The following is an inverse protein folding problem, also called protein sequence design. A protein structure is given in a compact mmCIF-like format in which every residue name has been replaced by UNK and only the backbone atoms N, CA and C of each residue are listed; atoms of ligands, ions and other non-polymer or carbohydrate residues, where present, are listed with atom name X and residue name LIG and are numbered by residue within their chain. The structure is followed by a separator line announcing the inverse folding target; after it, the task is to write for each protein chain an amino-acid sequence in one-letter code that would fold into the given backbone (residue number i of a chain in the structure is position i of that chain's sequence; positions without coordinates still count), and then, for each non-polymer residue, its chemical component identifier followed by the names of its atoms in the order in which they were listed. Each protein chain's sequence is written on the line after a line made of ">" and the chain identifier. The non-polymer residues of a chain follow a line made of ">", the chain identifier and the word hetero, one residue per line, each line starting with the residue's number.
data_IF_624546189365
#
_entry.id   IF_624546189365
#
_cell.length_a   1.000
_cell.length_b   1.000
_cell.length_c   1.000
_cell.angle_alpha   90.00
_cell.angle_beta   90.00
_cell.angle_gamma   90.00
#
_symmetry.space_group_name_H-M   'P 1'
#
loop_
_entity.id
_entity.type
_entity.pdbx_description
1 polymer ?
#
# COMPACT_ATOMS: atom_id res chain seq x y z
N UNK A 1 -19.46 11.36 78.10
CA UNK A 1 -18.61 10.80 79.25
C UNK A 1 -17.80 9.39 78.46
N UNK A 2 -16.77 9.03 78.78
CA UNK A 2 -15.92 7.88 78.81
C UNK A 2 -15.78 7.01 77.34
N UNK A 3 -14.55 6.71 76.45
CA UNK A 3 -13.34 6.24 77.04
C UNK A 3 -13.34 5.08 76.69
N UNK A 4 -12.12 4.34 75.55
CA UNK A 4 -11.51 3.79 75.71
C UNK A 4 -11.52 2.99 74.78
N UNK A 5 -10.78 2.22 74.08
CA UNK A 5 -9.36 1.38 74.25
C UNK A 5 -8.55 0.65 73.28
N UNK A 6 -7.44 0.87 72.63
CA UNK A 6 -6.56 -0.10 72.31
C UNK A 6 -6.70 -1.56 72.14
N UNK A 7 -6.42 -1.67 70.79
CA UNK A 7 -6.01 -2.94 70.33
C UNK A 7 -4.45 -3.33 68.89
N UNK A 8 -3.75 -3.06 69.43
CA UNK A 8 -2.29 -2.78 68.46
C UNK A 8 -2.71 -4.67 68.19
N UNK A 9 -2.35 -4.50 66.92
CA UNK A 9 -1.55 -6.15 66.07
C UNK A 9 -1.32 -6.00 64.75
N UNK A 10 0.16 -5.58 65.26
CA UNK A 10 1.03 -6.04 63.76
C UNK A 10 1.19 -7.32 63.10
N UNK A 11 0.58 -7.44 61.69
CA UNK A 11 1.34 -8.15 61.34
C UNK A 11 1.84 -8.11 59.67
N UNK A 12 2.66 -7.96 59.49
CA UNK A 12 4.03 -7.92 58.52
C UNK A 12 3.15 -9.19 57.33
N UNK A 13 3.13 -9.47 56.27
CA UNK A 13 2.76 -10.11 54.93
C UNK A 13 3.66 -9.99 53.52
N UNK A 14 4.56 -9.81 53.57
CA UNK A 14 5.32 -9.66 52.55
C UNK A 14 4.68 -10.69 51.39
N UNK A 15 3.77 -10.46 50.38
CA UNK A 15 3.10 -11.09 49.36
C UNK A 15 4.45 -10.16 48.34
N UNK A 16 5.51 -10.74 47.50
CA UNK A 16 6.15 -10.58 46.42
C UNK A 16 5.15 -10.72 45.37
N UNK A 17 4.44 -9.37 45.04
CA UNK A 17 3.64 -9.68 43.04
C UNK A 17 5.05 -9.85 42.36
N UNK A 18 4.93 -11.10 41.92
CA UNK A 18 5.60 -10.82 40.11
C UNK A 18 4.99 -10.32 39.22
N UNK A 19 5.82 -9.40 38.60
CA UNK A 19 5.41 -8.54 37.42
C UNK A 19 5.80 -9.17 36.63
N UNK A 20 4.40 -9.98 36.13
CA UNK A 20 4.31 -10.18 34.89
C UNK A 20 4.52 -9.50 34.05
N UNK A 21 5.65 -9.13 33.36
CA UNK A 21 6.17 -8.20 32.46
C UNK A 21 5.07 -8.65 30.79
N UNK A 22 3.99 -8.65 31.12
CA UNK A 22 3.10 -8.60 29.63
C UNK A 22 4.02 -7.69 28.75
N UNK A 23 4.88 -8.73 28.05
CA UNK A 23 5.28 -7.81 26.25
C UNK A 23 4.02 -7.95 25.35
N UNK A 24 3.19 -6.65 25.71
CA UNK A 24 1.86 -6.67 24.86
C UNK A 24 3.14 -5.91 23.49
N UNK A 25 3.17 -6.95 22.67
CA UNK A 25 3.74 -6.13 21.15
C UNK A 25 2.43 -5.59 20.76
N UNK A 26 2.36 -4.46 21.09
CA UNK A 26 1.80 -3.24 20.60
C UNK A 26 2.63 -2.86 19.61
N UNK A 27 2.38 -3.26 18.13
CA UNK A 27 3.01 -2.49 17.09
C UNK A 27 2.14 -0.91 17.31
N UNK A 28 2.93 -0.67 17.97
CA UNK A 28 2.84 1.55 17.80
C UNK A 28 3.21 1.59 16.84
N UNK A 29 1.53 1.76 16.33
CA UNK A 29 1.55 2.61 14.71
C UNK A 29 1.91 3.95 14.89
N UNK A 30 3.40 4.03 14.51
CA UNK A 30 4.11 5.18 14.00
C UNK A 30 3.25 5.75 12.78
N UNK A 31 3.07 6.91 13.32
CA UNK A 31 2.37 7.95 11.82
C UNK A 31 3.68 7.43 10.92
N UNK A 32 2.80 6.63 9.81
CA UNK A 32 3.84 6.24 8.81
C UNK A 32 3.81 7.40 7.67
N UNK A 33 5.30 8.05 7.86
CA UNK A 33 6.00 8.81 6.08
C UNK A 33 4.82 8.58 5.27
N UNK A 34 4.85 9.40 4.72
CA UNK A 34 4.31 9.57 3.32
C UNK A 34 5.32 8.69 2.07
N UNK A 35 6.63 8.90 2.65
CA UNK A 35 7.62 7.55 1.82
C UNK A 35 6.97 6.66 2.21
N UNK A 36 7.11 6.19 3.09
CA UNK A 36 6.73 4.69 3.47
C UNK A 36 5.14 4.44 2.80
N UNK A 37 4.55 5.49 3.38
CA UNK A 37 3.15 5.12 2.37
C UNK A 37 2.99 4.80 0.89
N UNK A 38 3.98 5.40 0.43
CA UNK A 38 4.21 5.58 -1.50
C UNK A 38 5.11 4.21 -1.25
N UNK A 39 5.82 3.96 -0.45
CA UNK A 39 6.67 2.52 -0.86
C UNK A 39 5.28 1.21 -0.67
N UNK A 40 4.39 1.77 0.33
CA UNK A 40 3.55 0.16 0.66
C UNK A 40 2.93 0.27 -0.96
N UNK A 41 2.41 1.50 -0.98
CA UNK A 41 1.00 1.69 -2.56
C UNK A 41 1.83 1.40 -3.78
N UNK A 42 2.73 1.45 -3.68
CA UNK A 42 3.64 1.50 -5.27
C UNK A 42 4.14 -0.55 -5.12
N UNK A 43 4.17 -0.84 -4.02
CA UNK A 43 4.35 -2.67 -3.53
C UNK A 43 2.64 -3.19 -3.83
N UNK A 44 1.77 -2.31 -3.54
CA UNK A 44 0.71 -3.18 -3.81
C UNK A 44 0.11 -2.88 -4.92
N UNK A 45 0.14 -2.03 -5.82
CA UNK A 45 -0.10 -1.70 -7.28
C UNK A 45 0.50 -2.66 -8.06
N UNK A 46 1.85 -2.69 -8.13
CA UNK A 46 3.00 -3.45 -8.84
C UNK A 46 2.37 -4.93 -8.44
N UNK A 47 1.98 -5.02 -7.57
CA UNK A 47 1.18 -6.81 -6.91
C UNK A 47 0.39 -7.12 -7.41
N UNK A 48 -0.54 -6.48 -8.06
CA UNK A 48 -1.55 -6.58 -8.19
C UNK A 48 -1.99 -7.82 -9.70
N UNK A 49 -2.61 -8.86 -9.59
CA UNK A 49 -2.29 -9.81 -10.38
C UNK A 49 -3.01 -9.49 -11.90
N UNK A 50 -3.87 -9.03 -12.05
CA UNK A 50 -4.76 -8.34 -13.33
C UNK A 50 -3.74 -6.77 -13.84
N UNK A 51 -2.35 -6.61 -13.20
CA UNK A 51 -1.74 -5.43 -13.50
C UNK A 51 -0.85 -6.14 -15.19
N UNK A 52 -1.01 -5.04 -15.89
CA UNK A 52 -0.59 -5.27 -17.55
C UNK A 52 0.35 -4.31 -18.04
N UNK A 53 1.05 -4.81 -19.21
CA UNK A 53 1.47 -4.01 -19.78
C UNK A 53 0.78 -3.10 -20.58
N UNK A 54 -0.30 -2.32 -20.57
CA UNK A 54 -1.81 -1.70 -20.92
C UNK A 54 -2.06 -0.82 -19.95
N UNK A 55 -1.76 -1.23 -18.71
CA UNK A 55 -2.34 -0.06 -17.87
C UNK A 55 -1.29 0.95 -17.04
N UNK A 56 -1.43 2.17 -17.32
CA UNK A 56 -0.17 3.08 -16.45
C UNK A 56 -0.50 3.50 -15.04
N UNK A 57 -0.27 3.52 -14.20
CA UNK A 57 -0.85 4.20 -12.72
C UNK A 57 0.18 4.26 -12.39
N UNK A 58 0.17 6.03 -11.95
CA UNK A 58 0.48 7.17 -11.33
C UNK A 58 -0.08 7.30 -9.98
N UNK A 59 0.81 7.40 -9.00
CA UNK A 59 0.50 7.93 -7.53
C UNK A 59 1.04 9.10 -7.45
N UNK A 60 0.52 10.01 -6.20
CA UNK A 60 1.09 11.08 -5.16
C UNK A 60 0.78 10.80 -4.18
N UNK A 61 1.49 10.87 -3.24
CA UNK A 61 0.80 11.20 -1.52
C UNK A 61 1.42 12.15 -1.33
N UNK A 62 0.34 12.68 -0.22
CA UNK A 62 0.65 13.95 0.69
C UNK A 62 -0.25 14.04 1.97
N UNK A 63 0.72 13.84 2.99
CA UNK A 63 -0.37 14.06 4.14
C UNK A 63 -1.33 13.05 4.54
N UNK A 64 -0.75 11.67 4.08
CA UNK A 64 -1.53 10.39 3.71
C UNK A 64 -2.50 10.25 2.95
N UNK A 65 -2.76 10.84 2.35
CA UNK A 65 -4.24 11.25 0.97
C UNK A 65 -3.08 11.16 -0.24
N UNK A 66 -4.24 9.91 -1.06
CA UNK A 66 -2.88 9.17 -2.09
C UNK A 66 -4.42 10.04 -3.36
N UNK A 67 -3.51 10.64 -3.95
CA UNK A 67 -4.20 10.79 -5.38
C UNK A 67 -3.51 9.59 -6.64
N UNK A 68 -4.56 9.41 -7.59
CA UNK A 68 -4.05 8.39 -8.28
C UNK A 68 -4.76 8.49 -9.63
N UNK A 69 -3.89 8.54 -10.57
CA UNK A 69 -4.08 9.00 -11.92
C UNK A 69 -3.71 8.04 -12.98
N UNK A 70 -3.97 8.01 -14.09
CA UNK A 70 -3.50 7.29 -15.28
C UNK A 70 -4.55 6.51 -16.15
N UNK A 71 -4.61 5.77 -16.47
CA UNK A 71 -5.51 4.84 -17.54
C UNK A 71 -5.25 3.15 -17.23
N UNK A 72 -6.48 2.78 -17.41
CA UNK A 72 -6.32 1.05 -17.24
C UNK A 72 -7.36 0.63 -18.52
N UNK A 73 -7.01 -0.32 -18.75
CA UNK A 73 -8.00 -0.93 -19.85
C UNK A 73 -8.87 -2.05 -19.21
N UNK A 74 -9.71 -2.09 -18.33
CA UNK A 74 -11.07 -2.47 -18.01
C UNK A 74 -11.35 -1.93 -16.57
N UNK A 75 -12.44 -1.53 -16.55
CA UNK A 75 -13.24 -0.87 -15.56
C UNK A 75 -13.11 -1.30 -14.13
N UNK A 76 -13.11 -3.06 -13.75
CA UNK A 76 -12.90 -3.51 -13.02
C UNK A 76 -11.49 -3.01 -12.23
N UNK A 77 -10.23 -3.17 -13.06
CA UNK A 77 -9.12 -2.54 -12.58
C UNK A 77 -8.87 -1.12 -11.97
N UNK A 78 -9.62 -0.56 -11.90
CA UNK A 78 -9.95 0.96 -11.98
C UNK A 78 -10.44 0.63 -9.93
N UNK A 79 -11.60 0.34 -9.78
CA UNK A 79 -12.30 -0.44 -8.45
C UNK A 79 -11.19 -1.07 -7.71
N UNK A 80 -10.91 -1.95 -8.40
CA UNK A 80 -9.70 -2.72 -7.48
C UNK A 80 -8.51 -2.27 -6.63
N UNK A 81 -8.10 -1.41 -7.67
CA UNK A 81 -6.31 -0.63 -7.56
C UNK A 81 -6.76 0.35 -6.28
N UNK A 82 -7.99 0.88 -6.71
CA UNK A 82 -8.78 1.74 -5.26
C UNK A 82 -8.94 1.11 -3.89
N UNK A 83 -9.41 0.07 -4.43
CA UNK A 83 -9.33 -0.45 -2.77
C UNK A 83 -8.88 -1.21 -1.99
N UNK A 84 -7.03 -1.53 -3.34
CA UNK A 84 -6.15 -1.73 -2.98
C UNK A 84 -5.36 -1.01 -1.71
N UNK A 85 -5.32 0.16 -2.57
CA UNK A 85 -5.05 1.28 -2.38
C UNK A 85 -5.19 2.00 -1.03
N UNK A 86 -6.43 2.16 -0.51
CA UNK A 86 -7.21 1.98 0.89
C UNK A 86 -6.95 1.19 1.99
N UNK A 87 -6.39 -0.06 1.20
CA UNK A 87 -6.24 -0.81 2.69
C UNK A 87 -4.53 -0.68 3.42
N UNK A 88 -3.80 0.24 2.81
CA UNK A 88 -2.64 0.55 2.74
C UNK A 88 -2.33 1.17 4.17
N UNK A 89 -1.60 0.32 5.46
CA UNK A 89 -1.85 1.11 6.24
C UNK A 89 -1.17 2.36 6.29
N UNK A 90 -1.38 3.40 7.01
CA UNK A 90 -1.29 4.90 6.68
C UNK A 90 -1.91 5.77 5.79
N UNK A 91 -2.78 5.34 4.95
CA UNK A 91 -3.83 6.18 3.73
C UNK A 91 -4.62 6.25 4.99
N UNK A 92 -5.31 7.59 4.48
CA UNK A 92 -6.55 8.63 5.49
C UNK A 92 -7.13 8.65 4.14
N UNK A 93 -6.64 8.50 2.71
CA UNK A 93 -8.03 9.34 1.73
C UNK A 93 -7.67 8.59 0.38
N UNK A 94 -8.36 8.21 -0.18
CA UNK A 94 -8.04 7.78 -1.90
C UNK A 94 -8.87 8.86 -2.76
N UNK A 95 -7.49 9.47 -3.53
CA UNK A 95 -8.78 10.31 -5.01
C UNK A 95 -8.55 9.20 -5.96
N UNK A 96 -9.09 8.92 -6.56
CA UNK A 96 -8.95 7.97 -7.77
C UNK A 96 -9.45 8.47 -9.08
N UNK A 97 -8.87 9.18 -9.86
CA UNK A 97 -8.60 9.80 -11.27
C UNK A 97 -8.21 8.93 -12.63
N UNK A 98 -8.38 7.48 -12.21
CA UNK A 98 -7.70 6.93 -13.41
C UNK A 98 -9.03 6.74 -13.90
N UNK A 99 -8.72 6.65 -15.06
CA UNK A 99 -9.60 6.93 -16.60
C UNK A 99 -9.41 5.24 -17.41
N UNK A 100 -10.46 4.80 -17.35
CA UNK A 100 -10.54 3.94 -18.28
C UNK A 100 -10.51 4.15 -20.22
N UNK A 101 -9.52 3.76 -20.34
CA UNK A 101 -9.39 3.78 -21.83
C UNK A 101 -10.78 3.01 -22.14
N UNK A 102 -11.38 3.55 -23.42
CA UNK A 102 -12.20 2.94 -24.35
C UNK A 102 -12.07 1.47 -25.15
N UNK A 103 -12.76 0.65 -25.23
CA UNK A 103 -12.82 -0.86 -25.58
C UNK A 103 -12.61 -0.78 -27.30
N UNK A 104 -11.44 -0.60 -27.91
CA UNK A 104 -11.21 -0.72 -29.15
C UNK A 104 -10.73 -1.48 -29.83
N UNK A 105 -11.27 -2.39 -30.18
CA UNK A 105 -10.81 -3.83 -30.83
C UNK A 105 -9.44 -3.76 -31.79
N UNK A 106 -9.94 -2.19 -32.38
CA UNK A 106 -8.22 -2.10 -33.60
C UNK A 106 -7.23 -1.83 -32.68
N UNK A 107 -7.35 -0.88 -31.69
CA UNK A 107 -6.14 -0.24 -30.91
C UNK A 107 -5.67 -1.72 -29.84
N UNK A 108 -6.21 -2.50 -29.87
CA UNK A 108 -6.18 -3.61 -29.03
C UNK A 108 -5.14 -4.58 -29.76
N UNK A 109 -5.91 -4.67 -31.03
CA UNK A 109 -4.74 -5.60 -32.27
C UNK A 109 -3.68 -4.87 -32.68
N UNK A 110 -3.32 -3.22 -32.41
CA UNK A 110 -2.32 -2.42 -32.94
C UNK A 110 -1.30 -2.89 -31.55
N UNK A 111 -1.93 -2.61 -30.24
CA UNK A 111 -0.41 -2.85 -29.29
C UNK A 111 -0.33 -4.22 -29.24
N UNK A 112 -1.13 -5.02 -29.47
CA UNK A 112 -0.59 -6.55 -29.52
C UNK A 112 0.29 -6.38 -30.97
N UNK A 113 0.09 -6.42 -31.95
CA UNK A 113 1.14 -6.03 -33.19
C UNK A 113 2.61 -5.23 -32.71
N UNK A 114 2.37 -4.26 -32.32
CA UNK A 114 3.57 -3.26 -31.96
C UNK A 114 4.51 -3.82 -30.71
N UNK A 115 3.86 -4.94 -29.53
CA UNK A 115 4.34 -5.41 -28.67
C UNK A 115 5.13 -6.62 -29.43
N UNK A 116 4.36 -7.39 -30.34
CA UNK A 116 4.79 -8.60 -30.61
C UNK A 116 6.21 -8.09 -31.61
N UNK A 117 6.20 -7.13 -32.27
CA UNK A 117 7.37 -6.41 -33.21
C UNK A 117 8.62 -6.33 -32.32
N UNK A 118 8.15 -5.35 -30.65
CA UNK A 118 10.04 -5.36 -30.01
C UNK A 118 9.96 -6.52 -29.36
N UNK A 119 8.93 -7.46 -28.76
CA UNK A 119 9.56 -9.00 -28.37
C UNK A 119 10.25 -9.42 -29.50
N UNK A 120 9.98 -9.54 -30.73
CA UNK A 120 10.58 -10.17 -31.92
C UNK A 120 11.78 -9.47 -32.01
N UNK A 121 12.04 -8.46 -32.09
CA UNK A 121 13.14 -7.90 -32.43
C UNK A 121 14.28 -8.68 -31.77
N UNK A 122 15.60 -9.19 -32.29
CA UNK A 122 16.94 -10.01 -31.60
C UNK A 122 17.33 -8.84 -30.73
N UNK A 123 17.27 -7.71 -30.75
CA UNK A 123 17.90 -6.86 -30.03
C UNK A 123 17.49 -6.09 -28.68
N UNK A 124 15.88 -6.26 -29.07
CA UNK A 124 14.51 -5.92 -27.65
C UNK A 124 14.55 -6.85 -27.04
N UNK A 125 14.53 -8.11 -27.54
CA UNK A 125 14.10 -9.28 -27.14
C UNK A 125 14.71 -9.81 -25.85
N UNK A 126 15.91 -8.90 -25.63
CA UNK A 126 16.44 -9.28 -23.48
C UNK A 126 16.13 -8.51 -23.19
N UNK A 127 15.11 -7.58 -23.11
CA UNK A 127 14.53 -6.92 -22.37
C UNK A 127 13.18 -6.94 -22.54
N UNK A 128 12.77 -7.91 -23.67
CA UNK A 128 11.23 -8.55 -23.06
C UNK A 128 11.23 -9.51 -21.77
N UNK A 129 12.53 -10.44 -21.67
CA UNK A 129 12.66 -11.79 -20.57
C UNK A 129 13.49 -11.19 -19.38
N UNK A 130 13.48 -9.50 -19.27
CA UNK A 130 14.04 -9.54 -17.97
C UNK A 130 13.15 -8.52 -17.03
N UNK A 131 11.97 -8.37 -17.95
CA UNK A 131 11.11 -7.74 -16.59
C UNK A 131 10.28 -6.79 -17.35
N UNK A 132 8.93 -7.46 -17.05
CA UNK A 132 7.46 -7.01 -16.70
C UNK A 132 7.41 -5.69 -15.31
N UNK A 133 8.65 -4.81 -15.76
CA UNK A 133 8.20 -3.74 -15.14
C UNK A 133 7.73 -2.70 -15.39
N UNK A 134 6.43 -2.32 -15.06
CA UNK A 134 6.09 -0.78 -15.90
C UNK A 134 7.56 0.09 -15.72
N UNK A 135 7.24 1.25 -16.50
CA UNK A 135 8.36 2.26 -17.01
C UNK A 135 8.13 3.11 -15.69
N UNK A 136 9.74 2.60 -14.90
CA UNK A 136 9.75 3.89 -13.62
C UNK A 136 9.61 4.85 -13.62
N UNK A 137 9.29 5.83 -14.98
CA UNK A 137 9.59 6.95 -15.09
C UNK A 137 8.42 7.80 -14.65
N UNK A 138 7.48 7.12 -14.20
CA UNK A 138 6.13 8.14 -13.81
C UNK A 138 5.80 8.57 -11.97
N UNK A 139 6.88 7.77 -11.66
CA UNK A 139 6.79 7.96 -9.49
C UNK A 139 7.32 8.87 -8.95
N UNK A 140 6.72 10.24 -9.49
CA UNK A 140 6.83 11.58 -8.55
C UNK A 140 6.61 11.69 -7.26
N UNK A 141 7.75 11.21 -6.11
CA UNK A 141 7.18 11.29 -4.99
C UNK A 141 7.30 13.19 -5.17
N UNK A 142 6.11 13.83 -4.57
CA UNK A 142 5.88 15.24 -4.63
C UNK A 142 6.66 15.27 -3.28
N UNK A 143 7.86 15.75 -3.14
CA UNK A 143 8.03 16.93 -1.88
C UNK A 143 7.82 18.04 -1.71
#
# INVERSE_FOLDING_TARGET
>A
MKTRMLGRLLMAAALAAGAASASTKGSANLPQSDSDIARNVRHEVLMYPHYSIWDDVSFRVADGNVSLTGEVNQPYKKQDIERLVQRVPGVASVTDDIKVLPLSSTDDRLRVQVASAIYRDPVLSGYAMGRSRPSTSSWRTGT
#
